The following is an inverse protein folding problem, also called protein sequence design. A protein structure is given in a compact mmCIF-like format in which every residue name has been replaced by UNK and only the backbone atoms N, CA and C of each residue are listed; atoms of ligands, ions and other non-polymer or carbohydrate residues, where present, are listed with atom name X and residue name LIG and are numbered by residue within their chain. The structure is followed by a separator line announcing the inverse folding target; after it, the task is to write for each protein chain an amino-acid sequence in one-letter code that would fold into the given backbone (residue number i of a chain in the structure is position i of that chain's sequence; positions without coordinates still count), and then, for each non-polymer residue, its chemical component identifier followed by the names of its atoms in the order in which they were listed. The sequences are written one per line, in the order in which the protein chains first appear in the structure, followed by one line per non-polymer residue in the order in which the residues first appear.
data_IF_411810216270
#
_entry.id   IF_411810216270
#
_cell.length_a   1.000
_cell.length_b   1.000
_cell.length_c   1.000
_cell.angle_alpha   90.00
_cell.angle_beta   90.00
_cell.angle_gamma   90.00
#
_symmetry.space_group_name_H-M   'P 1'
#
loop_
_entity.id
_entity.type
_entity.pdbx_description
1 polymer ?
#
# COMPACT_ATOMS: atom_id res chain seq x y z
N UNK A 1 30.08 18.84 7.18
CA UNK A 1 29.54 17.95 6.70
C UNK A 1 29.03 18.07 5.89
N UNK A 2 27.77 18.77 4.77
CA UNK A 2 26.50 18.73 4.08
C UNK A 2 26.56 16.97 4.33
N UNK A 3 25.15 16.34 4.95
CA UNK A 3 24.75 15.20 4.89
C UNK A 3 24.36 15.22 3.45
N UNK A 4 24.51 15.04 1.92
CA UNK A 4 23.93 14.76 0.63
C UNK A 4 22.77 14.19 0.70
N UNK A 5 21.48 15.34 0.81
CA UNK A 5 20.21 14.51 0.65
C UNK A 5 20.00 13.34 0.17
N UNK A 6 19.59 12.54 0.54
CA UNK A 6 18.98 10.53 -0.03
C UNK A 6 18.07 11.61 -0.50
N UNK A 7 18.57 10.82 -2.06
CA UNK A 7 17.46 10.75 -3.29
C UNK A 7 15.92 9.48 -2.88
N UNK A 8 14.74 10.20 -2.79
CA UNK A 8 13.48 9.67 -2.97
C UNK A 8 12.59 9.37 -4.03
N UNK A 9 12.96 8.15 -4.30
CA UNK A 9 11.82 7.23 -5.42
C UNK A 9 10.33 6.91 -5.05
N UNK A 10 9.53 7.53 -5.43
CA UNK A 10 8.05 6.95 -5.25
C UNK A 10 7.86 6.00 -6.79
N UNK A 11 7.44 5.32 -6.45
CA UNK A 11 6.69 4.56 -7.31
C UNK A 11 5.41 3.99 -7.22
N UNK A 12 4.47 4.60 -8.73
CA UNK A 12 3.04 4.54 -8.62
C UNK A 12 2.69 3.76 -9.68
N UNK A 13 2.65 2.39 -9.47
CA UNK A 13 1.58 1.28 -10.37
C UNK A 13 0.16 2.08 -10.69
N UNK A 14 -0.05 1.90 -12.19
CA UNK A 14 -1.38 2.37 -12.49
C UNK A 14 -2.29 1.77 -13.45
N UNK A 15 -3.32 1.75 -13.52
CA UNK A 15 -4.39 0.83 -14.72
C UNK A 15 -5.88 1.58 -14.30
N UNK A 16 -5.89 1.99 -15.41
CA UNK A 16 -7.64 3.33 -15.60
C UNK A 16 -7.39 4.22 -14.34
N UNK A 17 -6.71 4.73 -14.34
CA UNK A 17 -7.18 5.67 -13.10
C UNK A 17 -6.80 7.29 -13.06
N UNK A 18 -7.23 7.37 -14.53
CA UNK A 18 -7.99 9.06 -14.39
C UNK A 18 -8.16 9.59 -13.78
N UNK A 19 -9.42 9.37 -12.59
CA UNK A 19 -9.88 10.11 -11.94
C UNK A 19 -9.41 10.43 -10.49
N UNK A 20 -8.56 9.59 -10.39
CA UNK A 20 -7.60 9.71 -8.99
C UNK A 20 -6.08 10.12 -9.26
N UNK A 21 -5.36 9.59 -10.60
CA UNK A 21 -3.74 10.30 -10.55
C UNK A 21 -3.45 10.95 -10.72
N UNK A 22 -3.87 12.19 -10.90
CA UNK A 22 -3.32 13.60 -10.81
C UNK A 22 -3.46 14.15 -9.47
N UNK A 23 -4.32 13.77 -8.57
CA UNK A 23 -3.57 14.04 -7.26
C UNK A 23 -2.58 13.07 -6.23
N UNK A 24 -2.54 11.96 -6.88
CA UNK A 24 -1.67 11.35 -6.38
C UNK A 24 0.01 11.31 -7.06
N UNK A 25 0.01 12.20 -8.14
CA UNK A 25 1.09 12.96 -8.85
C UNK A 25 1.49 14.08 -8.25
N UNK A 26 0.35 15.33 -7.77
CA UNK A 26 0.17 16.45 -7.18
C UNK A 26 0.92 16.00 -5.60
N UNK A 27 0.46 15.14 -4.94
CA UNK A 27 1.00 14.62 -4.09
C UNK A 27 2.25 14.61 -3.65
N UNK A 28 3.09 13.65 -4.51
CA UNK A 28 4.27 13.35 -4.44
C UNK A 28 5.25 14.82 -4.92
N UNK A 29 4.53 15.57 -5.99
CA UNK A 29 5.02 17.04 -6.09
C UNK A 29 5.27 17.81 -5.61
N UNK A 30 4.66 18.25 -4.42
CA UNK A 30 4.07 19.24 -3.41
C UNK A 30 5.46 19.07 -2.22
N UNK A 31 5.97 17.73 -2.21
CA UNK A 31 6.82 17.18 -0.91
C UNK A 31 8.13 17.95 -0.79
N UNK A 32 8.65 18.23 0.39
CA UNK A 32 9.32 19.51 0.31
C UNK A 32 10.49 18.34 0.87
N UNK A 33 10.99 18.40 -0.22
CA UNK A 33 12.21 17.56 0.01
C UNK A 33 12.79 17.78 -1.72
N UNK A 34 14.82 17.82 -1.40
CA UNK A 34 15.38 18.26 -2.77
C UNK A 34 15.34 17.47 -3.35
N UNK A 35 15.31 16.19 -3.89
CA UNK A 35 15.31 15.24 -4.75
C UNK A 35 14.72 14.03 -4.65
N UNK A 36 13.53 14.24 -5.67
CA UNK A 36 12.28 13.14 -5.82
C UNK A 36 12.59 12.87 -6.78
N UNK A 37 12.71 11.71 -6.92
CA UNK A 37 11.95 10.68 -8.01
C UNK A 37 10.67 10.12 -8.28
N UNK A 38 9.95 10.82 -9.31
CA UNK A 38 8.96 9.76 -9.58
C UNK A 38 8.40 8.93 -10.47
N UNK A 39 8.29 7.44 -10.86
CA UNK A 39 8.22 6.97 -11.31
C UNK A 39 7.13 6.10 -11.70
N UNK A 40 6.12 6.36 -12.92
CA UNK A 40 4.32 5.48 -12.96
C UNK A 40 4.90 4.80 -14.07
N UNK A 41 4.12 3.53 -13.57
CA UNK A 41 4.13 1.84 -13.69
C UNK A 41 3.28 2.04 -14.61
N UNK A 42 2.47 1.85 -16.15
CA UNK A 42 1.37 2.18 -16.15
C UNK A 42 1.05 0.61 -16.89
N UNK A 43 -0.23 -0.04 -16.66
CA UNK A 43 -0.45 -1.65 -16.92
C UNK A 43 -1.22 -1.20 -18.53
N UNK A 44 -0.80 -0.24 -19.22
CA UNK A 44 -1.31 -0.16 -20.75
C UNK A 44 -3.04 0.64 -20.92
N UNK A 45 -3.51 1.62 -19.50
CA UNK A 45 -4.62 2.66 -19.87
C UNK A 45 -4.98 2.77 -20.74
N UNK A 46 -6.45 2.52 -20.72
CA UNK A 46 -6.94 3.36 -22.11
C UNK A 46 -8.65 4.22 -21.66
N UNK A 47 -8.40 4.91 -20.39
CA UNK A 47 -9.47 5.62 -19.92
C UNK A 47 -8.93 7.05 -20.05
N UNK A 48 -7.68 7.45 -20.52
CA UNK A 48 -7.17 9.20 -20.42
C UNK A 48 -6.51 9.59 -19.22
N UNK A 49 -5.65 7.84 -18.09
CA UNK A 49 -4.72 8.21 -17.57
C UNK A 49 -3.53 8.53 -18.35
N UNK A 50 -3.17 7.93 -19.50
CA UNK A 50 -1.59 8.58 -20.16
C UNK A 50 -2.25 9.98 -20.67
N UNK A 51 -3.16 10.52 -21.21
CA UNK A 51 -2.88 11.67 -21.17
C UNK A 51 -2.63 13.15 -19.70
N UNK A 52 -3.26 12.24 -18.83
CA UNK A 52 -2.61 12.87 -17.89
C UNK A 52 -1.14 12.95 -17.35
N UNK A 53 -0.50 11.53 -17.22
CA UNK A 53 0.81 11.58 -17.22
C UNK A 53 1.54 12.70 -18.52
N UNK A 54 1.03 12.75 -19.72
CA UNK A 54 2.34 12.73 -20.34
C UNK A 54 2.33 15.06 -19.93
N UNK A 55 1.47 15.41 -19.07
CA UNK A 55 1.21 17.08 -18.74
C UNK A 55 2.08 17.13 -17.52
N UNK A 56 3.20 15.64 -17.03
CA UNK A 56 3.90 16.05 -16.13
C UNK A 56 5.24 15.77 -16.52
N UNK A 57 6.12 17.08 -16.60
CA UNK A 57 7.40 16.29 -17.65
C UNK A 57 8.57 15.47 -16.83
N UNK A 58 8.26 15.82 -15.36
CA UNK A 58 8.88 15.30 -14.07
C UNK A 58 9.46 13.91 -14.09
N UNK A 59 7.78 13.90 -14.29
CA UNK A 59 7.72 11.68 -14.54
C UNK A 59 8.56 11.31 -15.37
N UNK A 60 9.09 9.98 -14.93
CA UNK A 60 9.44 8.92 -15.43
C UNK A 60 8.18 7.81 -15.56
N UNK A 61 7.70 7.70 -16.53
CA UNK A 61 6.56 6.39 -17.08
C UNK A 61 6.74 5.88 -18.23
N UNK A 62 6.15 4.60 -17.67
CA UNK A 62 5.88 4.21 -19.21
C UNK A 62 5.02 3.71 -18.64
N UNK A 63 3.93 3.12 -20.14
CA UNK A 63 2.76 2.46 -20.51
C UNK A 63 3.04 1.09 -21.22
N UNK A 64 2.70 -0.02 -20.85
CA UNK A 64 2.85 -1.41 -21.56
C UNK A 64 1.78 -2.44 -20.24
N UNK A 65 1.51 -3.35 -20.80
CA UNK A 65 0.88 -4.78 -20.26
C UNK A 65 1.83 -4.91 -19.35
N UNK A 66 1.42 -5.43 -17.62
CA UNK A 66 2.11 -6.26 -17.08
C UNK A 66 1.09 -7.51 -16.43
N UNK A 67 1.73 -8.33 -15.34
CA UNK A 67 1.15 -8.93 -14.85
C UNK A 67 0.73 -8.94 -13.51
N UNK A 68 0.06 -7.34 -13.50
CA UNK A 68 -0.59 -6.71 -12.21
C UNK A 68 0.64 -6.08 -11.65
N UNK A 69 0.06 -5.86 -10.34
CA UNK A 69 0.87 -4.64 -9.36
C UNK A 69 2.18 -4.95 -9.47
N UNK A 70 2.39 -6.12 -8.30
CA UNK A 70 3.38 -6.86 -8.24
C UNK A 70 4.57 -6.71 -9.63
N UNK A 71 4.19 -6.59 -10.62
CA UNK A 71 4.98 -6.66 -11.65
C UNK A 71 5.52 -5.11 -12.54
N UNK A 72 4.39 -4.05 -12.15
CA UNK A 72 4.43 -2.91 -12.08
C UNK A 72 5.73 -2.13 -10.88
N UNK A 73 5.21 -3.11 -10.45
CA UNK A 73 6.58 -2.24 -8.99
C UNK A 73 7.60 -2.76 -9.03
N UNK A 74 7.91 -4.13 -9.26
CA UNK A 74 9.71 -4.56 -9.57
C UNK A 74 10.00 -3.54 -10.95
N UNK A 75 9.11 -3.70 -12.01
CA UNK A 75 9.58 -2.56 -13.45
C UNK A 75 9.97 -1.36 -12.71
N UNK A 76 8.62 -0.21 -11.77
CA UNK A 76 9.95 0.45 -10.83
C UNK A 76 11.02 0.76 -10.57
N UNK A 77 10.81 -0.88 -9.64
CA UNK A 77 12.37 -0.68 -8.64
C UNK A 77 13.66 -1.27 -9.41
N UNK A 78 13.30 -1.69 -10.56
CA UNK A 78 14.37 -1.63 -11.57
C UNK A 78 15.22 0.08 -12.61
N UNK A 79 14.12 0.62 -12.69
CA UNK A 79 14.41 1.87 -12.74
C UNK A 79 15.17 2.86 -11.53
N UNK A 80 14.67 2.26 -10.57
CA UNK A 80 14.51 3.25 -9.35
C UNK A 80 16.15 3.51 -8.97
N UNK A 81 16.70 5.12 -8.86
CA UNK A 81 18.11 5.04 -8.91
C UNK A 81 18.31 5.98 -6.94
N UNK A 82 17.06 5.99 -6.36
CA UNK A 82 17.11 6.55 -5.17
C UNK A 82 17.56 5.66 -3.96
N UNK A 83 18.13 6.50 -2.92
CA UNK A 83 18.52 5.63 -1.59
C UNK A 83 17.17 5.04 -1.16
N UNK A 84 16.01 5.60 -1.09
CA UNK A 84 14.73 5.72 0.05
C UNK A 84 13.70 5.16 -1.19
N UNK A 85 13.17 3.92 -1.39
CA UNK A 85 11.85 3.92 -2.22
C UNK A 85 10.40 3.91 -1.14
N UNK A 86 9.62 4.08 -1.62
CA UNK A 86 8.40 4.53 -1.32
C UNK A 86 7.06 3.88 -2.88
N UNK A 87 6.02 3.36 -1.89
CA UNK A 87 5.43 2.48 -3.16
C UNK A 87 4.22 3.44 -2.66
N UNK A 88 3.09 4.32 -3.83
CA UNK A 88 1.80 5.34 -3.54
C UNK A 88 1.10 4.07 -4.57
N UNK A 89 -0.28 3.34 -4.66
CA UNK A 89 -1.40 3.74 -5.44
C UNK A 89 -1.60 4.53 -6.28
N UNK A 90 -2.12 4.68 -7.50
CA UNK A 90 -2.44 5.90 -7.91
C UNK A 90 -3.78 6.36 -7.86
N UNK A 91 -4.52 5.55 -6.86
CA UNK A 91 -6.12 5.99 -6.23
C UNK A 91 -5.71 6.87 -5.02
N UNK A 92 -4.36 6.54 -4.40
CA UNK A 92 -3.93 7.09 -2.48
C UNK A 92 -3.21 8.32 -3.22
N UNK A 93 -2.74 8.90 -1.93
CA UNK A 93 -1.78 10.09 -1.91
C UNK A 93 -1.35 10.45 -0.50
N UNK A 94 -0.07 11.33 -0.55
CA UNK A 94 1.06 11.41 0.79
C UNK A 94 0.62 13.01 1.60
N UNK A 95 0.00 13.13 2.50
CA UNK A 95 0.34 13.87 3.26
C UNK A 95 1.36 15.20 2.67
N UNK A 96 1.24 16.42 2.87
CA UNK A 96 2.48 17.14 2.59
C UNK A 96 3.15 17.28 3.85
N UNK A 97 4.41 17.34 3.07
CA UNK A 97 5.86 17.51 4.13
C UNK A 97 6.31 16.54 5.04
N UNK A 98 6.65 14.79 4.20
CA UNK A 98 6.64 14.05 4.87
C UNK A 98 7.57 13.44 4.93
N UNK A 99 8.50 13.95 3.12
CA UNK A 99 9.39 13.23 3.21
C UNK A 99 11.34 13.25 3.76
N UNK A 100 11.04 14.39 4.47
CA UNK A 100 12.09 14.62 5.12
C UNK A 100 12.32 14.05 6.33
N UNK A 101 10.87 13.90 7.12
CA UNK A 101 10.64 12.98 8.36
C UNK A 101 11.30 11.32 7.83
N UNK A 102 10.42 11.06 6.81
CA UNK A 102 10.86 9.67 5.83
C UNK A 102 12.55 9.44 6.20
N UNK A 103 13.35 10.56 5.59
CA UNK A 103 14.36 10.51 5.22
C UNK A 103 15.16 10.28 7.02
N UNK A 104 14.92 11.69 7.46
CA UNK A 104 15.42 11.57 8.68
C UNK A 104 15.45 10.29 9.66
N UNK A 105 14.06 9.35 9.53
CA UNK A 105 14.35 7.98 10.15
C UNK A 105 14.82 7.11 9.48
N UNK A 106 15.09 6.97 8.11
CA UNK A 106 15.84 5.71 7.58
C UNK A 106 17.13 6.25 8.04
N UNK A 107 17.82 7.36 7.87
CA UNK A 107 18.83 7.68 8.34
C UNK A 107 19.27 7.37 9.99
N UNK A 108 18.72 7.23 10.51
CA UNK A 108 18.71 6.92 12.06
C UNK A 108 19.00 5.59 12.49
N UNK A 109 19.44 5.06 11.32
CA UNK A 109 19.27 3.09 11.20
C UNK A 109 18.60 2.26 10.73
N UNK A 110 17.19 2.58 10.64
CA UNK A 110 16.45 1.60 10.20
C UNK A 110 16.47 1.34 8.97
N UNK A 111 16.13 -0.01 8.64
CA UNK A 111 15.96 0.03 6.84
C UNK A 111 14.58 -0.28 6.65
N UNK A 112 13.73 -0.33 7.19
CA UNK A 112 12.22 0.25 6.20
C UNK A 112 11.45 1.11 7.95
N UNK A 113 10.34 1.53 7.04
CA UNK A 113 9.68 2.78 8.13
C UNK A 113 8.23 3.02 8.16
N UNK A 114 7.54 2.64 9.24
CA UNK A 114 5.73 2.67 8.53
C UNK A 114 5.48 4.07 9.74
N UNK A 115 5.05 4.88 9.14
CA UNK A 115 4.25 6.08 9.06
C UNK A 115 2.72 5.62 9.77
N UNK A 116 1.42 6.76 9.87
CA UNK A 116 0.04 6.44 9.70
C UNK A 116 -0.31 6.86 8.45
N UNK A 117 -1.33 6.26 8.32
CA UNK A 117 -2.05 6.11 7.42
C UNK A 117 -3.87 6.78 7.70
N UNK A 118 -4.62 7.32 7.17
CA UNK A 118 -5.85 8.42 7.01
C UNK A 118 -6.44 7.30 6.42
N UNK A 119 -8.02 6.97 6.48
CA UNK A 119 -8.88 6.61 5.07
C UNK A 119 -10.20 6.82 4.95
N UNK A 120 -9.76 7.79 3.77
CA UNK A 120 -10.47 8.77 3.35
C UNK A 120 -12.04 8.02 2.61
N UNK A 121 -13.30 8.36 2.82
CA UNK A 121 -14.20 7.99 2.30
C UNK A 121 -14.62 9.06 1.37
N UNK A 122 -15.93 8.88 0.01
CA UNK A 122 -16.42 9.55 -0.80
C UNK A 122 -17.23 10.66 -0.08
N UNK A 123 -17.57 10.44 1.35
CA UNK A 123 -18.16 11.25 1.80
C UNK A 123 -17.91 12.22 2.37
N UNK A 124 -16.22 12.42 2.36
CA UNK A 124 -15.06 13.15 3.25
C UNK A 124 -14.91 12.99 4.37
N UNK A 125 -16.03 11.96 5.32
CA UNK A 125 -15.18 11.17 6.20
C UNK A 125 -14.23 10.81 6.11
N UNK A 126 -13.22 11.24 7.84
CA UNK A 126 -11.81 10.89 7.65
C UNK A 126 -11.41 9.80 8.64
N UNK A 127 -11.16 8.71 8.68
CA UNK A 127 -10.50 7.74 9.71
C UNK A 127 -9.17 7.41 9.90
N UNK A 128 -8.62 7.95 11.02
CA UNK A 128 -7.41 8.30 11.32
C UNK A 128 -6.72 6.68 12.29
N UNK A 129 -6.10 5.35 11.57
CA UNK A 129 -5.61 4.34 12.63
C UNK A 129 -4.44 4.78 13.42
N UNK A 130 -4.33 4.47 14.27
CA UNK A 130 -3.13 4.33 15.29
C UNK A 130 -2.65 3.26 14.76
N UNK A 131 -0.86 3.41 14.77
CA UNK A 131 0.02 2.41 14.23
C UNK A 131 -0.22 1.21 15.71
N UNK A 132 0.62 -0.13 15.34
CA UNK A 132 0.74 -0.62 16.50
C UNK A 132 2.04 -0.21 17.09
N UNK A 133 1.81 -0.63 18.44
CA UNK A 133 3.26 -0.15 19.07
C UNK A 133 4.72 -0.59 18.52
N UNK A 134 4.53 -1.81 17.77
CA UNK A 134 6.14 -2.98 17.42
C UNK A 134 5.30 -3.57 16.22
N UNK A 135 6.07 -4.23 15.39
CA UNK A 135 5.95 -4.90 14.15
C UNK A 135 7.10 -5.77 13.89
N UNK A 136 6.96 -7.23 14.62
CA UNK A 136 7.94 -8.57 14.07
C UNK A 136 7.08 -9.27 13.37
N UNK A 137 7.87 -10.12 13.32
CA UNK A 137 7.32 -11.46 12.31
C UNK A 137 6.41 -12.15 13.22
N UNK A 138 6.15 -12.05 14.40
CA UNK A 138 4.99 -12.82 15.32
C UNK A 138 3.82 -11.70 15.14
N UNK A 139 3.97 -10.51 15.32
CA UNK A 139 2.59 -9.38 15.11
C UNK A 139 2.21 -9.54 13.45
N UNK A 140 2.85 -9.97 12.84
CA UNK A 140 2.19 -9.85 11.45
C UNK A 140 1.91 -10.87 11.28
N UNK A 141 2.41 -12.43 10.96
CA UNK A 141 1.79 -13.62 11.27
C UNK A 141 0.11 -13.90 11.89
N UNK A 142 0.08 -12.83 13.64
CA UNK A 142 -1.14 -12.96 13.75
C UNK A 142 -2.01 -11.72 13.38
N UNK A 143 -1.59 -10.91 12.72
CA UNK A 143 -2.01 -9.40 12.48
C UNK A 143 -1.79 -9.36 11.02
N UNK A 144 -1.88 -9.88 9.58
CA UNK A 144 -1.81 -9.49 8.53
C UNK A 144 -1.72 -8.31 7.82
N UNK A 145 -3.07 -7.55 8.64
CA UNK A 145 -3.17 -6.07 8.22
C UNK A 145 -2.64 -4.96 8.93
N UNK A 146 -1.39 -5.27 9.90
CA UNK A 146 -0.94 -4.26 10.80
C UNK A 146 -0.42 -3.15 9.83
N UNK A 147 0.34 -3.59 9.12
CA UNK A 147 1.27 -2.56 8.29
C UNK A 147 0.60 -1.62 7.36
N UNK A 148 0.22 -0.63 7.32
CA UNK A 148 0.02 0.14 6.12
C UNK A 148 0.52 0.26 4.81
N UNK A 149 0.35 0.21 3.72
CA UNK A 149 1.47 -0.11 2.56
C UNK A 149 1.48 1.57 2.19
N UNK A 150 0.64 2.39 2.39
CA UNK A 150 0.75 3.55 1.55
C UNK A 150 1.57 4.64 2.77
N UNK A 151 1.64 4.31 3.57
CA UNK A 151 2.68 4.81 5.21
C UNK A 151 3.96 4.26 4.98
N UNK A 152 4.10 3.47 3.96
CA UNK A 152 5.67 2.64 4.28
C UNK A 152 7.00 2.87 3.17
N UNK A 153 7.76 2.86 3.65
CA UNK A 153 9.07 3.55 3.25
C UNK A 153 10.25 2.17 3.65
N UNK A 154 11.24 2.33 2.82
CA UNK A 154 12.06 1.36 2.22
C UNK A 154 13.65 2.40 2.44
N UNK A 155 14.90 1.61 2.69
CA UNK A 155 16.59 1.78 2.07
C UNK A 155 15.83 1.02 0.96
N UNK A 156 16.23 1.43 -0.74
CA UNK A 156 16.57 0.78 -1.44
C UNK A 156 17.16 -0.62 -1.26
N UNK A 157 18.24 -0.46 -0.60
CA UNK A 157 18.99 -2.29 -0.37
C UNK A 157 18.01 -2.94 0.24
N UNK A 158 16.88 -2.69 1.46
CA UNK A 158 16.21 -3.42 2.08
C UNK A 158 15.11 -4.27 1.01
N UNK A 159 14.65 -3.83 0.38
CA UNK A 159 13.51 -3.97 -0.34
C UNK A 159 14.72 -4.96 -1.53
N UNK A 160 15.70 -4.53 -1.86
CA UNK A 160 16.11 -4.88 -2.76
C UNK A 160 16.52 -7.02 -2.49
N UNK A 161 17.48 -6.70 -0.68
CA UNK A 161 17.76 -7.78 -0.22
C UNK A 161 16.31 -8.73 0.05
N UNK A 162 15.39 -8.27 0.34
CA UNK A 162 13.69 -9.11 0.13
C UNK A 162 13.30 -9.70 -1.06
N UNK A 163 13.95 -8.89 -2.47
CA UNK A 163 13.90 -9.49 -3.83
C UNK A 163 12.50 -8.80 -3.85
N UNK A 164 12.55 -7.69 -3.61
CA UNK A 164 10.97 -7.13 -4.31
C UNK A 164 9.86 -7.47 -4.00
N UNK A 165 9.18 -7.22 -4.77
CA UNK A 165 7.39 -7.66 -4.64
C UNK A 165 7.50 -9.13 -5.51
N UNK A 166 6.97 -10.32 -4.92
CA UNK A 166 6.38 -11.47 -5.47
C UNK A 166 4.85 -11.11 -6.30
N UNK A 167 5.41 -11.81 -7.84
CA UNK A 167 4.30 -11.44 -8.93
C UNK A 167 3.53 -12.37 -8.65
N UNK A 168 3.65 -13.79 -7.83
CA UNK A 168 2.94 -14.68 -8.06
C UNK A 168 1.40 -14.42 -6.75
N UNK A 169 1.62 -12.89 -5.95
CA UNK A 169 0.31 -12.74 -5.18
C UNK A 169 -0.18 -11.80 -5.44
N UNK A 170 -1.76 -12.07 -5.82
CA UNK A 170 -2.26 -10.77 -6.54
C UNK A 170 -2.31 -9.76 -5.40
N UNK A 171 -3.12 -10.31 -4.17
CA UNK A 171 -3.54 -9.56 -3.01
C UNK A 171 -2.94 -9.18 -2.04
N UNK A 172 -1.89 -10.16 -1.66
CA UNK A 172 -1.38 -9.87 -0.48
C UNK A 172 0.25 -10.13 -0.68
N UNK A 173 0.69 -9.16 -1.57
CA UNK A 173 1.95 -9.14 -2.02
C UNK A 173 3.09 -7.76 -0.91
N UNK A 174 1.74 -7.13 -0.92
CA UNK A 174 2.04 -6.31 0.56
C UNK A 174 2.75 -7.24 2.05
N UNK A 175 1.85 -7.99 2.23
CA UNK A 175 1.74 -8.80 3.53
C UNK A 175 3.02 -9.79 3.33
N UNK A 176 3.12 -10.36 1.62
CA UNK A 176 4.62 -11.17 1.87
C UNK A 176 6.01 -10.49 2.19
N UNK A 177 5.81 -9.17 0.89
CA UNK A 177 6.95 -8.21 1.63
C UNK A 177 6.89 -8.36 2.81
N UNK A 178 6.18 -7.62 3.64
CA UNK A 178 6.56 -7.22 5.27
C UNK A 178 6.57 -8.73 6.03
N UNK A 179 6.60 -9.73 5.60
CA UNK A 179 6.93 -10.58 6.05
C UNK A 179 8.52 -11.02 5.97
N UNK A 180 9.01 -10.95 4.94
CA UNK A 180 10.38 -11.05 3.98
C UNK A 180 11.56 -9.77 4.91
N UNK A 181 10.70 -9.01 4.70
CA UNK A 181 11.59 -7.22 5.70
C UNK A 181 11.52 -7.63 6.77
N UNK A 182 10.42 -8.13 8.13
CA UNK A 182 10.80 -8.74 9.00
C UNK A 182 11.44 -9.60 9.90
N UNK A 183 11.94 -10.47 8.95
CA UNK A 183 12.74 -11.51 8.86
C UNK A 183 14.22 -11.09 8.88
N UNK A 184 14.57 -9.47 8.17
CA UNK A 184 15.55 -9.45 8.02
C UNK A 184 16.29 -8.33 9.36
N UNK A 185 14.72 -7.22 9.29
CA UNK A 185 14.74 -6.33 10.52
C UNK A 185 13.79 -6.01 11.20
N UNK A 186 12.98 -5.41 12.00
CA UNK A 186 11.83 -5.27 12.17
C UNK A 186 11.93 -3.48 11.40
N UNK A 187 10.85 -2.29 11.55
CA UNK A 187 10.80 -1.12 11.16
C UNK A 187 10.61 -0.86 11.77
N UNK A 188 10.84 0.74 12.04
CA UNK A 188 10.30 1.80 13.13
C UNK A 188 9.10 1.94 12.32
N UNK A 189 9.00 2.72 13.70
CA UNK A 189 7.46 2.85 13.65
C UNK A 189 6.73 4.17 14.50
N UNK A 190 6.60 5.09 13.44
CA UNK A 190 6.53 6.43 13.50
C UNK A 190 5.22 6.80 13.39
N UNK A 191 4.58 7.89 14.61
CA UNK A 191 3.75 8.51 15.10
C UNK A 191 3.13 9.99 14.39
N UNK A 192 3.42 9.81 13.19
CA UNK A 192 2.89 10.66 12.03
C UNK A 192 1.90 10.54 10.91
N UNK A 193 1.46 10.99 10.91
CA UNK A 193 -0.20 11.04 9.48
C UNK A 193 0.91 11.35 8.28
N UNK A 194 0.94 9.92 7.30
CA UNK A 194 1.74 10.37 6.41
C UNK A 194 1.37 9.89 5.05
N UNK A 195 0.09 9.42 4.52
CA UNK A 195 -0.76 9.57 3.90
C UNK A 195 -2.41 8.68 4.17
N UNK A 196 -2.77 9.14 2.90
CA UNK A 196 -4.13 9.12 2.92
C UNK A 196 -4.55 7.45 1.74
N UNK A 197 -5.26 6.68 2.66
CA UNK A 197 -5.83 5.51 2.32
C UNK A 197 -7.36 6.04 1.19
N UNK A 198 -7.95 6.07 -0.28
CA UNK A 198 -9.03 6.61 -0.83
C UNK A 198 -10.06 5.02 -0.78
N UNK A 199 -10.74 4.96 0.12
CA UNK A 199 -12.21 3.97 -0.07
C UNK A 199 -12.93 4.28 -1.09
N UNK A 200 -13.20 3.94 -2.45
CA UNK A 200 -14.09 3.85 -3.00
C UNK A 200 -14.64 2.53 -3.68
N UNK A 201 -15.78 2.57 -5.10
CA UNK A 201 -16.36 1.02 -4.89
C UNK A 201 -15.24 0.20 -5.82
N UNK A 202 -14.59 1.43 -6.84
CA UNK A 202 -13.77 0.29 -7.74
C UNK A 202 -12.13 -0.23 -7.08
N UNK A 203 -12.09 -0.02 -5.88
CA UNK A 203 -10.83 -0.18 -5.02
C UNK A 203 -10.44 -1.86 -5.58
N UNK A 204 -8.98 -2.37 -5.52
CA UNK A 204 -8.87 -3.93 -5.80
C UNK A 204 -9.21 -4.55 -4.33
N UNK A 205 -9.09 -3.62 -2.97
CA UNK A 205 -9.62 -4.60 -1.86
C UNK A 205 -10.93 -4.55 -1.45
N UNK A 206 -11.95 -4.73 -2.72
CA UNK A 206 -13.49 -4.98 -2.36
C UNK A 206 -13.67 -6.27 -1.55
N UNK A 207 -14.71 -6.47 -1.82
CA UNK A 207 -15.20 -7.61 -0.68
C UNK A 207 -15.25 -8.28 -1.52
N UNK A 208 -15.27 -8.75 -2.96
CA UNK A 208 -14.62 -9.57 -4.05
C UNK A 208 -13.95 -10.43 -3.80
N UNK A 209 -12.74 -9.79 -3.28
CA UNK A 209 -11.44 -10.34 -3.36
C UNK A 209 -10.92 -10.67 -1.86
N UNK A 210 -11.89 -10.17 -1.10
CA UNK A 210 -11.44 -10.89 0.62
C UNK A 210 -10.79 -12.47 0.51
N UNK A 211 -11.68 -13.20 0.05
CA UNK A 211 -11.63 -14.60 -0.05
C UNK A 211 -9.74 -15.11 -0.56
N UNK A 212 -9.96 -14.32 -1.42
CA UNK A 212 -8.76 -14.76 -2.03
C UNK A 212 -7.46 -13.90 -2.06
N UNK A 213 -7.89 -13.00 -1.18
CA UNK A 213 -6.74 -12.60 -0.70
C UNK A 213 -6.56 -13.77 0.92
N UNK A 214 -7.16 -13.90 1.89
CA UNK A 214 -6.99 -15.15 2.31
C UNK A 214 -6.50 -16.00 2.36
N UNK A 215 -6.62 -16.66 1.13
CA UNK A 215 -6.21 -17.85 0.51
C UNK A 215 -4.59 -17.30 0.43
N UNK A 216 -4.16 -16.56 -0.57
CA UNK A 216 -2.83 -16.05 -0.54
C UNK A 216 -1.86 -15.73 0.88
N UNK A 217 -2.71 -15.20 1.64
CA UNK A 217 -1.95 -15.00 2.90
C UNK A 217 -1.74 -16.65 3.35
N UNK A 218 -2.97 -17.36 3.82
CA UNK A 218 -2.92 -18.69 4.02
C UNK A 218 -1.80 -19.36 3.72
N UNK A 219 -1.30 -19.01 2.39
CA UNK A 219 -0.21 -19.55 1.38
C UNK A 219 1.03 -19.10 1.65
N UNK A 220 1.11 -18.33 2.59
CA UNK A 220 2.52 -17.31 2.52
C UNK A 220 2.90 -17.72 4.56
N UNK A 221 1.51 -17.76 5.16
CA UNK A 221 2.08 -18.14 6.03
C UNK A 221 2.43 -19.70 6.44
N UNK A 222 1.66 -20.89 5.60
CA UNK A 222 2.13 -21.77 5.49
C UNK A 222 3.37 -21.97 4.67
N UNK A 223 3.89 -21.10 4.00
CA UNK A 223 5.60 -21.32 3.63
C UNK A 223 6.39 -20.48 5.09
N UNK A 224 6.02 -19.79 5.43
CA UNK A 224 6.37 -19.51 7.08
C UNK A 224 6.30 -20.62 7.81
N UNK A 225 6.03 -21.82 7.65
CA UNK A 225 5.78 -22.64 8.92
C UNK A 225 4.98 -22.39 10.19
N UNK A 226 4.09 -21.37 9.83
CA UNK A 226 3.27 -20.54 10.78
C UNK A 226 2.02 -21.98 11.26
N UNK A 227 2.13 -22.29 12.04
CA UNK A 227 1.03 -23.30 12.74
C UNK A 227 -0.35 -23.61 12.55
N UNK A 228 -1.03 -24.73 11.58
CA UNK A 228 -2.06 -24.73 11.26
C UNK A 228 -3.04 -23.89 12.33
N UNK A 229 -3.69 -24.08 13.37
CA UNK A 229 -4.51 -23.82 14.01
C UNK A 229 -4.54 -21.97 13.88
N UNK A 230 -3.53 -21.34 13.81
CA UNK A 230 -3.52 -19.89 13.40
C UNK A 230 -3.99 -19.35 12.05
N UNK A 231 -3.43 -20.16 11.29
CA UNK A 231 -3.56 -19.87 9.82
C UNK A 231 -5.30 -20.58 9.65
N UNK A 232 -5.66 -21.31 9.94
CA UNK A 232 -7.34 -21.80 10.21
C UNK A 232 -7.82 -20.38 10.86
N UNK A 233 -7.66 -20.25 12.04
CA UNK A 233 -8.30 -18.89 12.46
C UNK A 233 -8.43 -18.29 11.73
N UNK A 234 -7.27 -16.83 11.02
CA UNK A 234 -7.28 -16.34 10.20
C UNK A 234 -8.38 -16.76 9.12
N UNK A 235 -8.15 -17.50 8.52
CA UNK A 235 -9.03 -17.98 7.53
C UNK A 235 -10.60 -17.49 7.77
N UNK A 236 -10.56 -18.07 9.31
CA UNK A 236 -12.61 -18.58 9.56
C UNK A 236 -12.43 -17.10 9.85
N UNK A 237 -11.73 -16.03 10.64
CA UNK A 237 -11.95 -14.51 11.00
C UNK A 237 -12.34 -14.11 9.31
N UNK A 238 -11.43 -14.13 8.28
CA UNK A 238 -11.60 -13.39 6.96
C UNK A 238 -13.06 -14.06 6.43
N UNK A 239 -13.17 -15.11 6.25
CA UNK A 239 -14.82 -15.69 5.67
C UNK A 239 -15.97 -15.34 6.54
N UNK A 240 -15.93 -15.02 8.24
CA UNK A 240 -16.71 -14.24 8.71
C UNK A 240 -16.57 -12.66 8.20
N UNK A 241 -15.86 -12.32 8.09
CA UNK A 241 -15.60 -10.29 7.51
C UNK A 241 -16.49 -10.42 6.17
N UNK A 242 -16.43 -11.92 5.49
CA UNK A 242 -16.74 -11.36 3.81
C UNK A 242 -18.58 -11.76 4.13
N UNK A 243 -18.71 -12.82 4.91
CA UNK A 243 -20.50 -12.93 5.16
C UNK A 243 -20.97 -11.81 5.62
N UNK A 244 -20.24 -11.26 7.06
CA UNK A 244 -20.39 -10.01 7.58
C UNK A 244 -21.15 -8.65 6.33
N UNK A 245 -20.08 -8.26 5.27
CA UNK A 245 -19.91 -7.50 3.88
C UNK A 245 -21.53 -8.21 3.27
N UNK A 246 -21.68 -9.73 2.98
CA UNK A 246 -22.55 -10.19 2.07
C UNK A 246 -23.73 -9.53 3.14
N UNK A 247 -23.78 -9.82 4.26
CA UNK A 247 -25.52 -9.18 4.71
C UNK A 247 -25.60 -8.02 5.18
N UNK A 248 -24.79 -7.75 5.00
CA UNK A 248 -24.75 -5.38 5.22
C UNK A 248 -25.12 -5.45 3.27
N UNK A 249 -24.37 -5.38 2.57
CA UNK A 249 -24.74 -4.87 1.60
C UNK A 249 -26.14 -5.76 1.11
N UNK A 250 -26.70 -7.09 1.37
CA UNK A 250 -27.80 -7.33 0.94
C UNK A 250 -29.06 -6.58 1.81
N UNK A 251 -28.67 -5.74 3.36
CA UNK A 251 -29.53 -4.51 3.67
C UNK A 251 -29.26 -3.56 3.65
N UNK A 252 -28.48 -2.92 2.69
CA UNK A 252 -28.31 -2.15 1.72
C UNK A 252 -29.55 -1.99 1.21
N UNK A 253 -29.71 -3.21 0.03
CA UNK A 253 -30.32 -3.72 -1.19
C UNK A 253 -31.98 -3.99 -0.68
N UNK A 254 -31.99 -4.18 0.57
CA UNK A 254 -33.79 -4.27 0.85
C UNK A 254 -33.72 -2.85 1.57
N UNK A 255 -33.05 -1.61 1.67
CA UNK A 255 -33.26 -0.59 1.98
C UNK A 255 -33.61 -0.11 3.52
N UNK A 256 -33.64 -1.48 4.43
CA UNK A 256 -33.09 -1.11 6.14
C UNK A 256 -32.00 -0.94 6.56
N UNK A 257 -30.33 -0.48 6.10
CA UNK A 257 -29.54 0.49 5.73
C UNK A 257 -29.38 1.22 4.96
N UNK A 258 -29.15 2.51 4.97
CA UNK A 258 -29.22 3.55 4.00
C UNK A 258 -27.45 3.45 3.19
N UNK A 259 -28.04 3.85 1.80
CA UNK A 259 -26.74 3.26 0.54
C UNK A 259 -26.06 4.09 1.32
N UNK A 260 -25.52 4.69 2.01
CA UNK A 260 -24.29 5.67 2.42
C UNK A 260 -23.15 4.84 3.42
N UNK A 261 -23.81 3.47 3.74
CA UNK A 261 -23.17 2.23 4.28
C UNK A 261 -22.69 1.62 3.84
N UNK A 262 -22.67 1.42 2.63
CA UNK A 262 -22.69 0.02 1.66
C UNK A 262 -21.10 0.10 1.68
N UNK A 263 -20.28 0.98 1.28
CA UNK A 263 -18.36 1.10 1.18
C UNK A 263 -17.70 1.34 2.72
N UNK A 264 -18.63 1.47 3.76
CA UNK A 264 -18.28 1.32 4.78
C UNK A 264 -17.10 0.14 5.13
N UNK A 265 -16.09 -0.20 5.52
CA UNK A 265 -16.07 -0.97 6.05
C UNK A 265 -16.44 -1.82 7.06
N UNK A 266 -16.43 -3.11 7.27
CA UNK A 266 -16.88 -3.79 8.62
C UNK A 266 -15.80 -3.43 9.97
N UNK A 267 -16.13 -2.46 10.85
CA UNK A 267 -14.86 -2.55 11.69
C UNK A 267 -14.50 -3.77 11.96
N UNK A 268 -13.22 -3.91 12.44
CA UNK A 268 -12.83 -4.85 12.93
C UNK A 268 -12.63 -4.14 14.71
N UNK A 269 -13.61 -4.53 15.37
CA UNK A 269 -13.04 -4.26 16.82
C UNK A 269 -12.28 -5.39 17.36
#
# INVERSE_FOLDING_TARGET
MTSSKSTITIITPSYNQAAYIEQTIQSVLRQDHARIEHIVMDGGSTDGTIDILKRYPHLIWRSEKDRGQADALNKGLALATGDIIGWINSDDYYQENIFGSVAAHLQSGSSWVVGRQADIFENGALVVFKNSPKITFETLVRNPDIVRQQATFFKRDAINAAGGWNVDCYMAMDFDLWVRLARISPPAMVEEDWAYFRNHGAQKSSLTNILRQAAEIGAILRREKVPLPLISMYRAMRYWYWIKGLIKVRLVDLGVVPERYRTRPVRQG
#
